data_IF_767590304256
#
_entry.id   IF_767590304256
#
_cell.length_a   1.000
_cell.length_b   1.000
_cell.length_c   1.000
_cell.angle_alpha   90.00
_cell.angle_beta   90.00
_cell.angle_gamma   90.00
#
_symmetry.space_group_name_H-M   'P 1'
#
loop_
_entity.id
_entity.type
_entity.pdbx_description
1 polymer ?
#
# COMPACT_ATOMS: atom_id res chain seq x y z
N UNK A 1 -8.50 41.69 7.62
CA UNK A 1 -7.93 40.37 6.15
C UNK A 1 -8.98 38.96 6.20
N UNK A 2 -8.80 38.57 5.61
CA UNK A 2 -9.67 36.68 5.36
C UNK A 2 -9.10 36.10 6.53
N UNK A 3 -7.49 36.23 7.04
CA UNK A 3 -7.44 34.99 8.03
C UNK A 3 -7.96 35.39 9.09
N UNK A 4 -7.81 37.09 9.58
CA UNK A 4 -8.48 37.91 10.82
C UNK A 4 -10.07 37.35 10.96
N UNK A 5 -10.72 37.45 9.89
CA UNK A 5 -12.66 37.20 9.52
C UNK A 5 -12.73 36.41 9.70
N UNK A 6 -12.01 35.08 9.23
CA UNK A 6 -12.21 33.60 9.64
C UNK A 6 -11.77 33.09 10.75
N UNK A 7 -10.63 34.33 11.48
CA UNK A 7 -10.21 33.66 12.76
C UNK A 7 -11.39 33.29 14.00
N UNK A 8 -12.13 34.91 14.19
CA UNK A 8 -12.98 35.88 14.33
C UNK A 8 -14.26 34.62 14.82
N UNK A 9 -14.66 34.16 13.11
CA UNK A 9 -15.71 33.71 12.91
C UNK A 9 -15.63 31.85 13.62
N UNK A 10 -14.55 31.56 13.39
CA UNK A 10 -14.10 30.19 14.31
C UNK A 10 -14.01 30.47 15.72
N UNK A 11 -13.54 31.50 16.25
CA UNK A 11 -13.44 31.67 17.94
C UNK A 11 -14.79 31.41 18.48
N UNK A 12 -15.81 33.10 17.67
CA UNK A 12 -16.89 33.55 17.96
C UNK A 12 -18.30 32.53 17.73
N UNK A 13 -18.45 31.57 17.27
CA UNK A 13 -19.47 31.12 16.26
C UNK A 13 -19.18 29.63 16.86
N UNK A 14 -17.80 29.05 16.36
CA UNK A 14 -17.05 27.76 16.52
C UNK A 14 -16.77 27.39 17.45
N UNK A 15 -16.44 28.32 18.36
CA UNK A 15 -15.37 27.76 19.64
C UNK A 15 -13.95 27.23 19.47
N UNK A 16 -13.80 27.54 17.44
CA UNK A 16 -12.29 26.90 17.86
C UNK A 16 -11.03 27.99 17.52
N UNK A 17 -10.30 27.48 17.99
CA UNK A 17 -8.87 28.22 17.53
C UNK A 17 -8.25 27.56 16.34
N UNK A 18 -7.52 28.69 15.43
CA UNK A 18 -6.93 28.68 14.40
C UNK A 18 -5.38 28.49 14.65
N UNK A 19 -4.62 27.55 14.07
CA UNK A 19 -3.88 27.28 14.16
C UNK A 19 -2.48 28.26 13.31
N UNK A 20 -2.11 29.23 13.42
CA UNK A 20 -1.59 30.10 13.09
C UNK A 20 0.10 29.29 12.33
N UNK A 21 0.96 28.64 12.84
CA UNK A 21 1.47 28.25 12.01
C UNK A 21 1.01 27.18 10.68
N UNK A 22 0.28 26.33 10.52
CA UNK A 22 -0.42 25.86 9.90
C UNK A 22 -1.63 26.42 8.84
N UNK A 23 -1.89 27.73 9.05
CA UNK A 23 -2.44 28.81 7.98
C UNK A 23 -1.31 30.10 7.67
N UNK A 24 -0.92 29.56 6.15
CA UNK A 24 -0.08 30.47 5.50
C UNK A 24 -0.42 30.76 4.46
N UNK A 25 -0.50 32.17 4.11
CA UNK A 25 -0.52 32.48 2.66
C UNK A 25 0.22 32.67 2.16
N UNK A 26 0.43 31.52 1.22
CA UNK A 26 1.92 31.75 0.17
C UNK A 26 1.44 32.28 -1.33
N UNK A 27 2.29 32.64 -1.88
CA UNK A 27 2.13 33.06 -3.44
C UNK A 27 2.08 31.85 -3.91
N UNK A 28 0.86 32.05 -5.39
CA UNK A 28 0.35 31.74 -6.05
C UNK A 28 1.54 30.47 -6.72
N UNK A 29 2.21 30.89 -6.81
CA UNK A 29 3.43 29.89 -7.49
C UNK A 29 4.35 28.97 -7.25
N UNK A 30 4.33 29.25 -5.58
CA UNK A 30 4.99 28.49 -4.39
C UNK A 30 3.63 27.41 -4.36
N UNK A 31 4.12 25.96 -4.32
CA UNK A 31 4.10 24.83 -4.09
C UNK A 31 3.19 24.89 -2.52
N UNK A 32 1.55 24.78 -2.64
CA UNK A 32 0.84 24.76 -1.38
C UNK A 32 0.27 23.04 -1.27
N UNK A 33 0.19 22.61 -0.13
CA UNK A 33 0.20 21.20 0.23
C UNK A 33 -1.86 21.26 0.45
N UNK A 34 -2.30 20.57 -0.34
CA UNK A 34 -3.53 20.31 -0.35
C UNK A 34 -3.95 18.76 -0.35
N UNK A 35 -4.83 17.82 0.43
CA UNK A 35 -5.14 16.64 0.69
C UNK A 35 -4.56 16.11 -0.22
N UNK A 36 -2.59 16.23 0.16
CA UNK A 36 -1.96 14.96 -0.50
C UNK A 36 -1.25 15.43 -1.73
N UNK A 37 -2.08 16.86 -2.80
CA UNK A 37 -1.20 17.10 -3.60
C UNK A 37 -0.97 18.20 -3.30
N UNK A 38 0.40 18.66 -4.16
CA UNK A 38 0.84 20.04 -4.05
C UNK A 38 0.12 20.54 -5.29
N UNK A 39 -0.68 21.71 -4.87
CA UNK A 39 -0.92 22.61 -5.60
C UNK A 39 -0.38 24.22 -6.26
N UNK A 40 0.21 24.80 -7.43
CA UNK A 40 0.36 25.90 -8.09
C UNK A 40 -0.02 26.10 -9.40
N UNK A 41 -0.16 27.56 -9.16
CA UNK A 41 -0.08 28.64 -10.28
C UNK A 41 0.85 28.37 -11.65
N UNK A 42 0.75 27.87 -12.93
CA UNK A 42 2.30 27.15 -13.47
C UNK A 42 2.83 28.75 -14.67
N UNK A 43 3.93 29.10 -13.64
CA UNK A 43 4.53 30.09 -15.28
C UNK A 43 5.85 29.58 -15.58
N UNK A 44 5.10 29.63 -17.54
CA UNK A 44 6.14 29.09 -18.62
C UNK A 44 5.45 30.02 -19.73
N UNK A 45 6.63 30.27 -19.97
CA UNK A 45 6.52 31.16 -21.24
C UNK A 45 6.45 29.97 -22.72
N UNK A 46 6.35 29.03 -22.71
CA UNK A 46 5.95 27.65 -23.60
C UNK A 46 5.05 27.83 -24.48
N UNK A 47 4.77 27.67 -25.62
CA UNK A 47 4.09 27.65 -26.49
C UNK A 47 3.21 26.45 -27.21
N UNK A 48 2.52 26.45 -27.58
CA UNK A 48 1.72 25.32 -27.84
C UNK A 48 0.56 26.05 -29.12
N UNK A 49 0.63 24.67 -30.10
CA UNK A 49 -0.35 25.32 -31.42
C UNK A 49 -1.72 25.01 -30.89
N UNK A 50 -2.67 25.44 -31.35
CA UNK A 50 -3.54 25.24 -31.21
C UNK A 50 -3.89 24.19 -33.08
N UNK A 51 -5.67 23.73 -31.87
CA UNK A 51 -5.84 23.30 -33.35
C UNK A 51 -6.33 23.85 -34.86
N UNK A 52 -6.31 25.04 -34.95
CA UNK A 52 -6.27 26.22 -35.85
C UNK A 52 -4.90 26.50 -36.48
N UNK A 53 -3.94 25.82 -35.45
CA UNK A 53 -2.27 26.55 -36.45
C UNK A 53 -2.00 27.30 -35.46
N UNK A 54 -2.66 28.03 -34.54
CA UNK A 54 -2.30 29.57 -33.92
C UNK A 54 -1.48 29.11 -32.81
N UNK A 55 -0.30 29.85 -32.43
CA UNK A 55 0.47 30.05 -31.25
C UNK A 55 -0.31 30.30 -30.30
N UNK A 56 -0.43 29.74 -29.36
CA UNK A 56 -0.71 30.41 -27.55
C UNK A 56 -0.22 29.99 -26.76
N UNK A 57 -0.12 30.75 -25.22
CA UNK A 57 0.72 30.30 -24.15
C UNK A 57 -0.12 29.71 -23.04
N UNK A 58 -1.11 28.48 -23.94
CA UNK A 58 -1.95 27.50 -22.97
C UNK A 58 -1.44 27.15 -21.22
N UNK A 59 -0.39 27.44 -21.44
CA UNK A 59 0.74 26.51 -19.89
C UNK A 59 0.70 27.61 -18.81
N UNK A 60 0.62 29.07 -19.24
CA UNK A 60 0.57 30.42 -18.30
C UNK A 60 -0.71 30.09 -17.58
N UNK A 61 -0.45 30.34 -16.35
CA UNK A 61 -1.86 30.48 -15.32
C UNK A 61 -2.65 29.44 -15.20
N UNK A 62 -2.26 28.51 -15.62
CA UNK A 62 -2.69 27.28 -15.34
C UNK A 62 -2.20 26.69 -13.97
N UNK A 63 -3.66 25.99 -13.31
CA UNK A 63 -3.56 25.67 -11.97
C UNK A 63 -3.36 23.70 -12.24
N UNK A 64 -2.20 23.65 -11.46
CA UNK A 64 -1.31 22.66 -11.61
C UNK A 64 -1.50 21.80 -10.08
N UNK A 65 -1.88 20.33 -10.47
CA UNK A 65 -1.79 19.39 -9.11
C UNK A 65 -0.31 18.42 -9.63
N UNK A 66 -0.04 18.48 -8.69
CA UNK A 66 1.39 17.41 -8.88
C UNK A 66 1.69 16.73 -7.48
N UNK A 67 2.01 15.23 -7.90
CA UNK A 67 2.07 14.11 -6.40
C UNK A 67 3.95 14.62 -6.22
N UNK A 68 3.75 14.67 -5.02
CA UNK A 68 4.96 14.91 -4.73
C UNK A 68 6.41 13.57 -4.16
N UNK A 69 7.58 13.26 -4.51
CA UNK A 69 7.85 11.95 -4.11
C UNK A 69 7.96 11.91 -3.11
N UNK A 70 8.03 12.90 -1.93
CA UNK A 70 8.35 12.61 -0.81
C UNK A 70 7.19 11.50 -0.40
N UNK A 71 6.06 11.71 -0.62
CA UNK A 71 4.33 11.27 -0.41
C UNK A 71 4.41 9.52 -0.67
N UNK A 72 5.14 9.31 -1.89
CA UNK A 72 5.30 8.06 -2.77
C UNK A 72 6.59 7.12 -1.74
N UNK A 73 7.44 8.02 -1.12
CA UNK A 73 8.30 7.61 -0.55
C UNK A 73 7.67 6.69 0.87
N UNK A 74 7.09 7.46 1.71
CA UNK A 74 6.38 7.09 2.98
C UNK A 74 5.33 6.04 2.55
N UNK A 75 4.25 6.25 1.79
CA UNK A 75 3.17 5.29 1.12
C UNK A 75 4.13 3.98 0.85
N UNK A 76 5.16 4.09 0.30
CA UNK A 76 6.31 2.25 0.02
C UNK A 76 6.77 2.44 1.11
N UNK A 77 7.02 2.69 2.05
CA UNK A 77 7.88 2.81 3.27
C UNK A 77 6.66 2.59 4.41
N UNK A 78 5.91 2.64 4.64
CA UNK A 78 4.15 2.46 5.01
C UNK A 78 4.23 0.75 4.77
N UNK A 79 3.71 0.62 3.45
CA UNK A 79 3.72 -0.66 3.01
C UNK A 79 4.97 -1.57 3.52
N UNK A 80 5.85 -1.27 4.26
CA UNK A 80 7.16 -1.83 4.33
C UNK A 80 7.60 -2.78 2.79
N UNK A 81 7.82 -1.85 1.51
CA UNK A 81 8.26 -2.15 0.63
C UNK A 81 9.89 -1.63 0.07
N UNK A 82 9.86 -0.42 0.67
CA UNK A 82 10.78 0.31 0.03
C UNK A 82 12.01 -0.14 1.41
N UNK A 83 13.60 0.32 1.40
CA UNK A 83 14.47 0.17 2.00
C UNK A 83 15.29 1.51 1.43
N UNK A 84 15.37 2.53 2.13
CA UNK A 84 16.31 3.87 1.58
C UNK A 84 17.64 3.34 1.78
N UNK A 85 18.72 3.51 1.46
CA UNK A 85 20.11 3.29 1.11
C UNK A 85 21.12 3.95 1.27
N UNK A 86 21.89 4.15 1.65
CA UNK A 86 22.96 5.73 1.54
C UNK A 86 23.94 5.33 0.72
N UNK A 87 24.48 5.23 -0.59
CA UNK A 87 25.30 4.30 -1.20
C UNK A 87 25.98 5.68 -1.89
N UNK A 88 27.46 5.83 -1.48
CA UNK A 88 27.93 7.05 -1.78
C UNK A 88 27.53 8.48 -2.05
N UNK A 89 26.66 8.56 -0.78
CA UNK A 89 26.35 10.39 -0.20
C UNK A 89 24.91 10.36 -1.19
N UNK A 90 24.30 9.17 -1.49
CA UNK A 90 22.83 9.57 -2.51
C UNK A 90 22.02 8.01 -2.02
N UNK A 91 20.92 8.73 -1.74
CA UNK A 91 19.73 7.79 -1.07
C UNK A 91 19.52 6.70 -2.56
N UNK A 92 19.32 5.52 -2.32
CA UNK A 92 18.95 4.91 -3.83
C UNK A 92 18.04 4.40 -3.14
N UNK A 93 16.54 4.24 -3.50
CA UNK A 93 15.29 3.27 -3.14
C UNK A 93 15.31 1.66 -3.41
N UNK A 94 15.57 0.89 -2.25
CA UNK A 94 16.07 -0.30 -2.78
C UNK A 94 14.32 -1.16 -2.64
N UNK A 95 14.03 -2.10 -3.06
CA UNK A 95 12.77 -2.87 -2.42
C UNK A 95 13.14 -3.86 -1.67
N UNK A 96 12.23 -4.15 -0.96
CA UNK A 96 12.26 -4.77 0.54
C UNK A 96 11.21 -5.75 0.21
N UNK A 97 11.68 -7.19 0.82
CA UNK A 97 10.49 -8.51 0.95
C UNK A 97 9.58 -8.48 1.92
N UNK A 98 8.26 -8.30 1.78
CA UNK A 98 7.68 -8.15 2.60
C UNK A 98 6.79 -9.52 3.44
N UNK A 99 8.04 -9.80 4.24
CA UNK A 99 8.04 -11.67 4.97
C UNK A 99 6.91 -11.78 5.52
N UNK A 100 5.65 -10.71 6.36
CA UNK A 100 4.55 -11.04 6.61
C UNK A 100 3.56 -11.51 5.87
N UNK A 101 3.88 -11.71 4.19
CA UNK A 101 2.92 -12.24 3.51
C UNK A 101 3.00 -13.14 3.66
N UNK A 102 4.53 -14.20 3.50
CA UNK A 102 4.55 -15.36 3.06
C UNK A 102 3.50 -16.22 3.50
N UNK A 103 2.81 -15.98 4.20
CA UNK A 103 1.87 -17.68 4.49
C UNK A 103 0.69 -17.02 3.94
N UNK A 104 0.43 -16.30 2.98
CA UNK A 104 -0.70 -15.90 1.75
C UNK A 104 -0.49 -16.89 0.82
N UNK A 105 -1.15 -17.45 0.00
CA UNK A 105 -1.14 -17.57 -1.02
C UNK A 105 -0.45 -16.47 -2.32
N UNK A 106 0.33 -17.59 -3.33
CA UNK A 106 1.24 -16.64 -4.37
C UNK A 106 -0.10 -15.18 -4.78
N UNK A 107 -1.11 -15.74 -5.50
CA UNK A 107 -2.11 -15.12 -6.14
C UNK A 107 -2.60 -14.12 -5.39
N UNK A 108 -2.87 -14.19 -3.97
CA UNK A 108 -3.05 -13.35 -2.90
C UNK A 108 -2.47 -12.09 -2.81
N UNK A 109 -1.06 -12.73 -2.53
CA UNK A 109 0.00 -11.28 -2.58
C UNK A 109 0.11 -10.60 -3.47
N UNK A 110 -0.56 -11.28 -5.20
CA UNK A 110 -0.34 -10.42 -6.06
C UNK A 110 -1.52 -9.41 -6.25
N UNK A 111 -2.43 -9.85 -5.66
CA UNK A 111 -3.80 -9.26 -5.54
C UNK A 111 -4.12 -8.06 -4.71
N UNK A 112 -2.57 -8.39 -3.56
CA UNK A 112 -2.53 -7.11 -2.61
C UNK A 112 -2.02 -6.27 -3.16
N UNK A 113 -0.58 -6.18 -3.72
CA UNK A 113 -0.21 -5.20 -4.46
C UNK A 113 -0.42 -4.40 -5.36
N UNK A 114 -1.25 -5.27 -6.16
CA UNK A 114 -2.28 -4.83 -7.17
C UNK A 114 -3.65 -3.43 -6.90
N UNK A 115 -3.87 -3.97 -5.93
CA UNK A 115 -4.91 -2.99 -5.35
C UNK A 115 -4.28 -2.37 -4.65
N UNK A 116 -2.95 -2.04 -4.13
CA UNK A 116 -2.58 -0.93 -3.55
C UNK A 116 -2.21 -0.21 -4.31
N UNK A 117 -1.59 -1.00 -5.27
CA UNK A 117 -1.04 0.05 -6.72
C UNK A 117 -2.05 1.17 -7.61
N UNK A 118 -3.12 0.26 -7.42
CA UNK A 118 -4.55 0.80 -8.31
C UNK A 118 -4.81 1.63 -7.29
N UNK A 119 -5.55 1.78 -5.78
CA UNK A 119 -5.54 2.29 -4.87
C UNK A 119 -4.56 4.16 -4.92
N UNK A 120 -3.44 3.63 -4.89
CA UNK A 120 -2.64 5.32 -5.11
C UNK A 120 -2.92 5.72 -6.42
N UNK A 121 -2.78 4.97 -7.53
CA UNK A 121 -3.22 5.55 -8.94
C UNK A 121 -4.50 6.40 -8.91
N UNK A 122 -5.74 5.49 -8.45
CA UNK A 122 -7.18 6.50 -8.31
C UNK A 122 -6.74 7.60 -7.55
N UNK A 123 -6.34 7.38 -6.46
CA UNK A 123 -6.45 9.00 -5.82
C UNK A 123 -5.55 9.76 -6.54
N UNK A 124 -4.40 9.35 -6.91
CA UNK A 124 -3.36 10.24 -7.82
C UNK A 124 -3.74 10.79 -8.84
N UNK A 125 -4.54 10.46 -9.46
CA UNK A 125 -5.06 10.16 -10.69
C UNK A 125 -4.82 11.93 -11.81
N UNK A 126 -5.31 12.82 -11.05
CA UNK A 126 -5.77 14.27 -11.34
C UNK A 126 -4.23 14.98 -11.10
N UNK A 127 -3.12 14.33 -10.33
CA UNK A 127 -1.94 14.76 -10.79
C UNK A 127 -0.86 15.20 -12.54
N UNK A 128 -0.87 15.73 -12.59
CA UNK A 128 0.09 16.55 -13.70
C UNK A 128 1.51 14.97 -14.14
N UNK A 129 2.05 14.94 -12.87
CA UNK A 129 3.18 14.06 -12.89
C UNK A 129 2.84 12.38 -12.68
N UNK A 130 1.44 11.91 -12.36
CA UNK A 130 0.71 11.09 -12.36
C UNK A 130 1.36 9.87 -12.86
N UNK A 131 1.62 9.74 -14.03
CA UNK A 131 2.36 8.66 -14.96
C UNK A 131 3.97 8.56 -14.57
N UNK A 132 4.94 9.18 -13.93
CA UNK A 132 5.93 9.44 -14.24
C UNK A 132 6.34 8.50 -12.48
N UNK A 133 5.78 9.66 -11.49
CA UNK A 133 5.39 9.04 -9.63
C UNK A 133 4.81 7.66 -9.78
N UNK A 134 3.97 7.40 -10.44
CA UNK A 134 2.67 6.16 -10.00
C UNK A 134 3.72 5.25 -10.84
N UNK A 135 4.42 5.53 -12.09
CA UNK A 135 5.17 4.14 -12.89
C UNK A 135 6.90 3.99 -11.88
N UNK A 136 7.43 4.71 -11.01
CA UNK A 136 8.24 4.55 -10.12
C UNK A 136 7.80 4.18 -9.16
N UNK A 137 6.83 4.43 -8.38
CA UNK A 137 5.91 3.82 -7.34
C UNK A 137 5.45 2.02 -7.10
N UNK A 138 4.95 1.86 -8.89
CA UNK A 138 4.95 0.49 -9.30
C UNK A 138 6.18 -0.15 -10.03
N UNK A 139 6.81 0.14 -10.08
CA UNK A 139 8.45 0.06 -10.51
C UNK A 139 8.56 -0.93 -8.57
N UNK A 140 8.96 0.04 -7.62
CA UNK A 140 9.27 -0.59 -6.47
C UNK A 140 8.38 -1.32 -6.02
N UNK A 141 7.61 -1.51 -6.12
CA UNK A 141 5.85 -2.99 -5.78
C UNK A 141 6.52 -3.58 -6.56
N UNK A 142 6.82 -3.95 -7.98
CA UNK A 142 6.60 -4.87 -8.63
C UNK A 142 8.28 -5.86 -8.06
N UNK A 143 9.14 -5.03 -7.87
CA UNK A 143 9.96 -5.42 -7.38
C UNK A 143 10.24 -5.83 -5.83
N UNK A 144 9.49 -5.67 -5.25
CA UNK A 144 9.26 -6.12 -3.53
C UNK A 144 8.35 -7.37 -3.95
N UNK A 145 7.50 -7.24 -4.46
CA UNK A 145 6.37 -8.31 -4.87
C UNK A 145 7.65 -9.78 -5.82
N UNK A 146 8.56 -9.66 -6.25
CA UNK A 146 9.24 -10.52 -6.71
C UNK A 146 9.98 -11.15 -5.66
N UNK A 147 10.54 -10.21 -4.51
CA UNK A 147 11.38 -10.66 -3.47
C UNK A 147 10.58 -11.06 -2.22
N UNK A 148 9.27 -10.80 -2.25
CA UNK A 148 8.50 -11.51 -1.26
C UNK A 148 7.84 -12.87 -1.80
N UNK A 149 7.64 -13.36 -3.15
CA UNK A 149 7.21 -14.40 -3.55
C UNK A 149 8.64 -15.20 -4.04
N UNK A 150 9.62 -14.78 -4.03
CA UNK A 150 10.98 -15.75 -3.97
C UNK A 150 10.94 -16.39 -2.75
N UNK A 151 10.90 -15.44 -1.76
CA UNK A 151 10.70 -15.69 -0.38
C UNK A 151 9.86 -16.69 0.09
N UNK A 152 8.78 -16.92 -0.61
CA UNK A 152 7.63 -17.50 -0.27
C UNK A 152 8.40 -19.25 -0.65
N UNK A 153 8.63 -19.09 -1.96
CA UNK A 153 8.63 -20.30 -3.02
C UNK A 153 10.42 -20.68 -2.87
N UNK A 154 10.74 -20.36 -2.16
CA UNK A 154 12.36 -20.48 -1.80
C UNK A 154 13.21 -20.66 -3.08
N UNK A 155 12.97 -19.22 -3.75
CA UNK A 155 13.74 -19.13 -5.22
C UNK A 155 13.97 -18.12 -5.01
N UNK A 156 14.77 -17.32 -5.96
CA UNK A 156 15.41 -16.07 -6.13
C UNK A 156 14.63 -15.11 -7.03
N UNK A 157 14.27 -14.01 -6.46
CA UNK A 157 13.50 -13.02 -7.45
C UNK A 157 13.21 -13.22 -8.74
N UNK A 158 14.16 -13.69 -9.64
CA UNK A 158 14.79 -14.05 -11.01
C UNK A 158 14.05 -14.67 -11.36
N UNK A 159 14.61 -16.07 -10.75
CA UNK A 159 13.33 -17.40 -10.90
C UNK A 159 11.83 -17.14 -10.92
N UNK A 160 11.56 -16.35 -9.95
CA UNK A 160 10.05 -15.89 -9.79
C UNK A 160 9.67 -15.48 -10.90
N UNK A 161 10.27 -14.56 -11.42
CA UNK A 161 10.02 -13.31 -13.21
C UNK A 161 10.04 -14.48 -13.72
N UNK A 162 10.71 -15.41 -13.99
CA UNK A 162 10.66 -15.82 -15.14
C UNK A 162 9.95 -17.38 -15.34
N UNK A 163 9.91 -17.91 -13.95
CA UNK A 163 8.41 -19.09 -14.04
C UNK A 163 6.95 -17.70 -13.97
N UNK A 164 6.43 -16.90 -13.63
CA UNK A 164 5.09 -16.40 -13.94
C UNK A 164 4.92 -15.42 -15.44
N UNK A 165 6.57 -15.43 -16.03
CA UNK A 165 6.24 -14.40 -16.43
C UNK A 165 5.50 -15.21 -17.99
N UNK A 166 4.43 -14.47 -18.60
CA UNK A 166 4.06 -14.95 -19.72
C UNK A 166 4.15 -13.90 -20.48
N UNK A 167 4.06 -13.63 -22.14
CA UNK A 167 4.58 -12.79 -23.04
C UNK A 167 4.88 -12.04 -22.35
N UNK A 168 4.38 -10.56 -22.34
CA UNK A 168 4.73 -9.19 -21.69
C UNK A 168 4.55 -8.93 -20.14
N UNK A 169 3.63 -9.72 -19.87
CA UNK A 169 2.81 -9.66 -18.50
C UNK A 169 3.46 -10.34 -17.33
N UNK A 170 3.42 -10.44 -16.02
CA UNK A 170 3.57 -11.37 -15.16
C UNK A 170 2.48 -11.98 -14.66
N UNK A 171 2.30 -13.25 -14.83
CA UNK A 171 0.68 -13.86 -14.47
C UNK A 171 0.68 -14.75 -13.49
N UNK A 172 -0.14 -15.05 -12.37
CA UNK A 172 -0.18 -15.95 -11.53
C UNK A 172 -1.38 -16.53 -11.99
N UNK A 173 -1.57 -18.06 -12.08
CA UNK A 173 -2.69 -19.12 -12.38
C UNK A 173 -3.31 -19.67 -10.84
N UNK A 174 -4.56 -19.05 -11.01
CA UNK A 174 -5.13 -19.91 -9.72
C UNK A 174 -6.53 -20.44 -9.98
N UNK A 175 -7.13 -21.51 -8.90
CA UNK A 175 -8.21 -21.74 -8.95
C UNK A 175 -9.25 -21.29 -8.12
N UNK A 176 -10.85 -21.10 -8.79
CA UNK A 176 -11.48 -20.52 -8.39
C UNK A 176 -12.04 -21.49 -7.46
N UNK A 177 -13.29 -20.95 -6.69
CA UNK A 177 -13.90 -21.66 -5.66
C UNK A 177 -14.41 -22.85 -6.40
N UNK A 178 -15.04 -22.92 -7.91
CA UNK A 178 -15.46 -23.51 -9.05
C UNK A 178 -14.62 -24.52 -9.41
N UNK A 179 -13.38 -24.50 -9.01
CA UNK A 179 -12.25 -25.39 -9.51
C UNK A 179 -11.49 -25.03 -11.31
N UNK A 180 -12.40 -23.76 -11.70
CA UNK A 180 -12.10 -23.39 -13.38
C UNK A 180 -10.80 -22.51 -12.72
N UNK A 181 -9.65 -22.56 -14.23
CA UNK A 181 -8.23 -21.87 -13.92
C UNK A 181 -8.42 -21.02 -14.00
N UNK A 182 -7.92 -19.37 -13.54
CA UNK A 182 -8.33 -18.43 -13.40
C UNK A 182 -6.59 -17.86 -13.67
N UNK A 183 -6.60 -16.48 -14.05
CA UNK A 183 -5.30 -16.06 -13.62
C UNK A 183 -5.17 -14.08 -13.10
N UNK A 184 -4.17 -14.01 -12.54
CA UNK A 184 -3.96 -12.63 -12.04
C UNK A 184 -3.19 -12.26 -12.63
N UNK A 185 -2.85 -11.03 -13.01
CA UNK A 185 -2.34 -10.19 -13.95
C UNK A 185 -1.86 -9.11 -13.28
N UNK A 186 -0.60 -9.02 -13.10
CA UNK A 186 0.38 -8.08 -12.06
C UNK A 186 -0.55 -6.71 -12.96
N UNK A 187 -0.41 -5.64 -12.20
CA UNK A 187 -1.24 -4.35 -12.39
C UNK A 187 -0.32 -3.47 -14.09
N UNK A 188 -0.90 -3.70 -15.14
CA UNK A 188 -0.50 -3.33 -16.47
C UNK A 188 -1.17 -2.14 -17.50
N UNK A 189 -2.28 -1.73 -16.22
CA UNK A 189 -3.25 -0.71 -16.81
C UNK A 189 -3.33 0.87 -17.53
N UNK A 190 -1.63 0.93 -17.08
CA UNK A 190 -0.77 2.16 -16.99
C UNK A 190 -1.34 3.37 -16.14
N UNK A 191 -0.52 5.07 -16.04
CA UNK A 191 -0.54 5.67 -15.14
C UNK A 191 -0.81 7.37 -16.33
N UNK A 192 -1.73 6.93 -16.88
CA UNK A 192 -2.67 7.79 -17.68
C UNK A 192 -3.29 8.82 -16.78
N UNK A 193 -2.55 10.26 -16.69
CA UNK A 193 -3.47 11.45 -15.68
C UNK A 193 -5.09 11.12 -16.55
N UNK A 194 -6.24 11.37 -15.45
CA UNK A 194 -7.79 11.07 -15.65
C UNK A 194 -7.83 12.64 -15.43
N UNK A 195 -9.02 13.12 -16.22
CA UNK A 195 -9.48 14.22 -15.75
C UNK A 195 -10.34 13.88 -14.92
N UNK A 196 -10.74 15.09 -14.40
CA UNK A 196 -11.95 15.14 -12.82
C UNK A 196 -13.22 14.61 -13.27
N UNK A 197 -13.64 13.59 -12.84
CA UNK A 197 -15.01 13.33 -13.29
C UNK A 197 -16.00 13.66 -11.82
N UNK A 198 -16.95 14.65 -12.74
CA UNK A 198 -17.86 15.14 -11.59
C UNK A 198 -19.01 14.20 -11.90
N UNK A 199 -19.16 12.71 -11.76
CA UNK A 199 -20.12 12.12 -10.61
C UNK A 199 -21.03 12.43 -9.75
N UNK A 200 -22.13 11.97 -10.14
CA UNK A 200 -23.38 12.95 -9.19
C UNK A 200 -23.40 11.57 -7.42
N UNK A 201 -22.58 10.23 -7.97
CA UNK A 201 -22.70 9.96 -6.89
C UNK A 201 -21.72 9.67 -5.72
N UNK A 202 -21.60 10.92 -5.02
CA UNK A 202 -20.43 10.81 -3.68
C UNK A 202 -20.57 10.16 -2.96
N UNK A 203 -21.23 9.35 -2.74
CA UNK A 203 -21.56 8.08 -1.34
C UNK A 203 -21.16 6.81 -1.68
N UNK A 204 -20.02 6.62 -2.74
CA UNK A 204 -19.83 5.04 -2.99
C UNK A 204 -18.72 4.45 -2.06
N UNK A 205 -19.68 3.29 -1.02
CA UNK A 205 -18.47 2.87 -0.28
C UNK A 205 -17.09 2.77 -0.79
N UNK A 206 -16.03 2.72 -0.32
CA UNK A 206 -14.51 2.33 -0.86
C UNK A 206 -14.51 0.39 -1.52
N UNK A 207 -14.77 0.18 -2.23
CA UNK A 207 -14.29 -0.87 -2.90
C UNK A 207 -13.05 -1.87 -2.24
N UNK A 208 -12.77 -1.84 -0.94
CA UNK A 208 -11.84 -2.78 -0.05
C UNK A 208 -11.55 -3.97 -0.92
N UNK A 209 -10.90 -4.44 -1.83
CA UNK A 209 -10.05 -5.84 -1.84
C UNK A 209 -9.33 -6.66 -0.77
N UNK A 210 -10.69 -7.10 0.05
CA UNK A 210 -10.11 -8.15 1.23
C UNK A 210 -9.43 -9.27 0.50
N UNK A 211 -7.92 -9.20 0.45
CA UNK A 211 -7.73 -11.03 0.06
C UNK A 211 -7.44 -11.44 1.54
N UNK A 212 -8.13 -12.52 1.34
CA UNK A 212 -8.68 -13.70 2.72
C UNK A 212 -7.05 -14.58 3.30
N UNK A 213 -7.56 -13.77 4.41
CA UNK A 213 -6.22 -14.81 4.92
C UNK A 213 -6.02 -16.41 4.87
N UNK A 214 -4.39 -17.01 4.85
CA UNK A 214 -4.69 -18.18 4.96
C UNK A 214 -5.67 -19.00 5.87
N UNK A 215 -6.19 -19.89 4.93
CA UNK A 215 -7.01 -21.22 5.87
C UNK A 215 -6.48 -21.77 6.80
N UNK A 216 -7.06 -22.35 7.93
CA UNK A 216 -6.53 -22.69 9.19
C UNK A 216 -5.91 -24.03 8.51
N UNK A 217 -6.36 -24.76 7.77
CA UNK A 217 -5.63 -26.07 6.17
C UNK A 217 -4.65 -25.45 6.44
N UNK A 218 -4.70 -24.32 5.54
CA UNK A 218 -3.67 -24.01 4.69
C UNK A 218 -2.07 -23.48 5.62
N UNK A 219 -2.57 -22.90 6.97
CA UNK A 219 -1.26 -22.85 7.57
C UNK A 219 -0.48 -23.56 8.24
N UNK A 220 -1.68 -24.86 8.70
CA UNK A 220 -1.16 -26.30 9.48
C UNK A 220 -0.61 -26.96 8.39
N UNK A 221 -0.51 -27.05 6.98
CA UNK A 221 0.34 -27.66 5.93
C UNK A 221 1.96 -26.96 6.20
N UNK A 222 1.46 -25.73 6.01
CA UNK A 222 2.87 -24.89 6.22
C UNK A 222 4.02 -25.45 6.76
N UNK A 223 3.73 -26.14 7.91
CA UNK A 223 4.72 -26.97 8.83
C UNK A 223 5.33 -25.64 9.57
N UNK A 224 5.30 -24.40 9.47
CA UNK A 224 6.00 -23.88 10.58
C UNK A 224 4.87 -23.08 11.61
N UNK A 225 6.26 -22.75 12.85
CA UNK A 225 5.83 -23.02 13.99
C UNK A 225 5.78 -21.20 13.90
N UNK A 226 4.26 -20.40 14.14
CA UNK A 226 4.08 -19.03 14.25
C UNK A 226 4.66 -18.36 15.69
N UNK A 227 5.17 -19.09 16.69
CA UNK A 227 5.65 -18.48 17.18
C UNK A 227 7.09 -18.25 17.15
N UNK A 228 8.00 -19.47 16.96
CA UNK A 228 8.89 -19.92 17.12
C UNK A 228 9.69 -19.56 15.91
N UNK A 229 9.51 -19.98 15.13
CA UNK A 229 9.29 -19.98 12.93
C UNK A 229 10.14 -21.47 12.87
N UNK A 230 10.10 -21.94 13.81
CA UNK A 230 10.69 -23.76 13.69
C UNK A 230 9.95 -24.12 12.40
N UNK A 231 10.29 -24.79 11.35
CA UNK A 231 10.06 -26.12 10.74
C UNK A 231 9.84 -26.79 10.72
N UNK A 232 8.91 -28.23 10.96
CA UNK A 232 8.12 -29.24 11.47
C UNK A 232 7.18 -29.67 11.79
N UNK A 233 6.83 -30.76 12.85
CA UNK A 233 5.52 -31.39 13.51
C UNK A 233 4.98 -30.18 13.56
N UNK A 234 3.80 -29.44 13.46
CA UNK A 234 3.58 -28.53 14.34
C UNK A 234 1.83 -29.05 14.44
N UNK A 235 1.45 -28.15 15.78
CA UNK A 235 -0.20 -28.23 16.04
C UNK A 235 -0.86 -27.07 16.04
N UNK A 236 -2.25 -27.45 15.87
CA UNK A 236 -3.08 -26.11 16.12
C UNK A 236 -3.55 -25.92 17.74
N UNK A 237 -2.76 -24.77 18.12
CA UNK A 237 -3.77 -24.52 19.23
C UNK A 237 -4.38 -23.05 19.43
N UNK A 238 -5.71 -23.67 20.19
CA UNK A 238 -7.01 -22.77 20.28
C UNK A 238 -7.39 -22.43 21.51
N UNK A 239 -8.09 -21.11 21.29
CA UNK A 239 -8.66 -20.87 22.53
C UNK A 239 -10.15 -20.10 22.10
N UNK A 240 -10.57 -20.85 23.63
CA UNK A 240 -12.01 -20.58 23.42
C UNK A 240 -12.50 -19.25 23.13
N UNK A 241 -12.54 -18.11 23.65
CA UNK A 241 -12.65 -16.50 23.78
C UNK A 241 -11.83 -15.45 23.44
N UNK A 242 -10.92 -14.63 22.53
CA UNK A 242 -10.03 -13.59 22.76
C UNK A 242 -10.19 -12.84 24.25
N UNK A 243 -11.30 -12.03 24.24
CA UNK A 243 -11.30 -11.65 25.44
C UNK A 243 -10.79 -12.34 26.73
N UNK A 244 -10.26 -13.53 26.91
CA UNK A 244 -9.97 -14.40 28.27
C UNK A 244 -8.23 -14.06 28.28
N UNK A 245 -7.64 -13.64 26.97
CA UNK A 245 -6.21 -13.82 27.16
C UNK A 245 -5.96 -12.11 28.12
N UNK A 246 -5.18 -12.72 28.97
CA UNK A 246 -4.60 -10.85 29.21
C UNK A 246 -3.13 -10.24 28.97
N UNK A 247 -2.73 -11.14 27.69
CA UNK A 247 -1.61 -10.00 26.86
C UNK A 247 -0.12 -10.56 27.67
N UNK A 248 0.08 -11.04 28.57
CA UNK A 248 1.15 -11.62 29.67
C UNK A 248 2.27 -12.41 28.77
N UNK A 249 1.96 -13.32 27.69
CA UNK A 249 2.63 -13.82 27.70
C UNK A 249 2.95 -13.51 25.60
N UNK A 250 4.04 -14.22 25.42
CA UNK A 250 4.13 -13.82 23.83
C UNK A 250 3.26 -14.55 23.25
N UNK A 251 2.75 -15.24 23.01
CA UNK A 251 2.10 -16.22 22.40
C UNK A 251 0.62 -15.19 22.71
N UNK A 252 -0.12 -14.79 23.61
CA UNK A 252 -1.13 -14.12 24.08
C UNK A 252 -1.32 -12.78 23.20
N UNK A 253 -0.03 -12.05 23.33
CA UNK A 253 0.33 -10.58 22.84
C UNK A 253 0.01 -11.45 21.24
N UNK A 254 0.58 -12.45 20.53
CA UNK A 254 0.27 -12.37 19.09
C UNK A 254 -0.88 -13.13 18.51
N UNK A 255 -1.73 -13.42 19.28
CA UNK A 255 -2.90 -13.95 19.18
C UNK A 255 -4.24 -12.76 19.60
N UNK A 256 -4.15 -11.72 20.12
CA UNK A 256 -4.88 -10.60 20.42
C UNK A 256 -4.47 -9.31 19.11
N UNK A 257 -3.27 -9.42 18.74
CA UNK A 257 -2.58 -8.69 17.81
C UNK A 257 -2.90 -9.04 16.10
N UNK A 258 -2.96 -10.32 16.34
CA UNK A 258 -3.47 -10.89 14.66
C UNK A 258 -5.17 -11.19 15.48
N UNK A 259 -5.87 -10.86 16.01
CA UNK A 259 -7.50 -11.12 16.37
C UNK A 259 -7.46 -12.54 16.26
N UNK A 260 -6.96 -13.54 16.46
CA UNK A 260 -7.10 -15.02 15.82
C UNK A 260 -7.31 -15.63 16.97
N UNK A 261 -8.29 -16.49 17.05
CA UNK A 261 -8.53 -17.71 18.17
C UNK A 261 -7.40 -19.02 18.13
N UNK A 262 -7.04 -19.16 16.71
CA UNK A 262 -6.16 -20.14 16.56
C UNK A 262 -4.57 -19.61 16.50
N UNK A 263 -2.95 -20.64 16.58
CA UNK A 263 -2.03 -20.09 16.38
C UNK A 263 -1.39 -21.58 16.15
N UNK A 264 -0.60 -21.83 15.07
CA UNK A 264 -0.15 -23.03 14.51
C UNK A 264 1.48 -22.67 15.55
N UNK A 265 2.08 -23.88 16.09
CA UNK A 265 2.93 -24.18 17.05
C UNK A 265 3.58 -25.83 16.72
N UNK A 266 4.40 -25.45 17.49
CA UNK A 266 5.52 -26.26 16.88
C UNK A 266 5.45 -27.37 18.74
N UNK A 267 5.82 -28.82 18.71
CA UNK A 267 5.41 -29.29 20.44
C UNK A 267 6.32 -28.52 20.98
N UNK A 268 7.37 -27.77 21.17
CA UNK A 268 8.06 -27.52 22.77
C UNK A 268 6.70 -26.04 22.84
N UNK A 269 6.63 -25.57 21.99
CA UNK A 269 5.27 -24.29 21.71
C UNK A 269 4.38 -24.41 22.40
N UNK A 270 4.04 -25.70 21.68
CA UNK A 270 2.17 -26.23 22.57
C UNK A 270 2.76 -26.86 24.26
N UNK A 271 3.82 -27.22 24.13
CA UNK A 271 3.83 -27.64 25.62
C UNK A 271 3.96 -26.77 26.61
N UNK A 272 4.80 -25.63 26.22
CA UNK A 272 4.86 -24.24 26.96
C UNK A 272 3.69 -24.01 27.17
N UNK A 273 2.60 -23.50 26.23
CA UNK A 273 1.22 -22.95 26.34
C UNK A 273 0.39 -23.74 27.29
N UNK A 274 0.46 -25.34 27.48
CA UNK A 274 -0.41 -25.91 28.20
C UNK A 274 0.63 -26.03 29.58
N UNK A 275 1.57 -26.05 29.46
CA UNK A 275 2.26 -25.70 31.17
C UNK A 275 1.47 -24.42 31.69
N UNK A 276 1.49 -23.00 30.94
CA UNK A 276 0.58 -22.00 31.65
C UNK A 276 -0.78 -21.94 32.06
N UNK A 277 -1.21 -23.56 31.42
CA UNK A 277 -2.94 -23.77 31.70
C UNK A 277 -3.11 -24.21 32.77
N UNK A 278 -1.82 -24.61 33.96
CA UNK A 278 -2.37 -25.24 34.78
C UNK A 278 -1.91 -25.22 36.38
N UNK A 279 -1.65 -23.76 36.08
CA UNK A 279 -1.73 -22.83 37.73
C UNK A 279 -3.10 -21.91 37.59
#
# INVERSE_FOLDING_TARGET
TIKADITQFMREQLKLELSDEKTLITHAQDKAKFLGYEIFIRKSDAVKRNKDGVLKRDFNGAVVLTLNSAVIQKKLTEYNALEVRNIDGKDIWWSKPRRYMTPMKPEDILAQYNAETRGLYNYYSLAANVSKECASFAFIMKMSMFKTLGWKLNTSARKVRQKYQKDKDFVIPYNDAKGKQKYRVFYNEGFKKRNAQFDVDYDKLPQTMYVPYPSLVERLKDGRCELCGKEGKVVMHHVRTLTKLKGNNEWEKLMLKRHRKTLVVCEDCNSMIQNYGKE
#
